data_IF_699445860161
#
_entry.id   IF_699445860161
#
_cell.length_a   1.000
_cell.length_b   1.000
_cell.length_c   1.000
_cell.angle_alpha   90.00
_cell.angle_beta   90.00
_cell.angle_gamma   90.00
#
_symmetry.space_group_name_H-M   'P 1'
#
loop_
_entity.id
_entity.type
_entity.pdbx_description
1 polymer ?
#
# COMPACT_ATOMS: atom_id res chain seq x y z
N UNK A 1 -19.64 -34.65 -58.72
CA UNK A 1 -18.50 -33.35 -58.03
C UNK A 1 -19.46 -32.37 -57.24
N UNK A 2 -19.73 -31.32 -57.74
CA UNK A 2 -20.96 -30.75 -57.16
C UNK A 2 -21.54 -30.98 -55.54
N UNK A 3 -21.91 -32.19 -55.34
CA UNK A 3 -22.22 -32.76 -54.31
C UNK A 3 -21.54 -32.83 -53.23
N UNK A 4 -19.93 -33.46 -54.01
CA UNK A 4 -18.79 -33.29 -52.79
C UNK A 4 -18.50 -32.27 -52.57
N UNK A 5 -18.55 -31.12 -52.97
CA UNK A 5 -18.07 -29.47 -52.95
C UNK A 5 -18.99 -29.05 -52.15
N UNK A 6 -20.12 -29.18 -52.33
CA UNK A 6 -21.13 -28.85 -51.39
C UNK A 6 -21.02 -29.01 -50.07
N UNK A 7 -20.72 -30.23 -49.76
CA UNK A 7 -20.65 -31.25 -48.55
C UNK A 7 -19.24 -30.34 -47.88
N UNK A 8 -18.21 -30.09 -48.77
CA UNK A 8 -16.95 -29.67 -48.05
C UNK A 8 -16.86 -28.30 -47.53
N UNK A 9 -17.32 -27.73 -48.31
CA UNK A 9 -18.15 -26.08 -47.78
C UNK A 9 -19.05 -26.28 -46.49
N UNK A 10 -20.09 -27.09 -46.14
CA UNK A 10 -20.71 -27.12 -45.24
C UNK A 10 -20.40 -27.69 -43.95
N UNK A 11 -18.94 -28.28 -44.12
CA UNK A 11 -18.21 -29.29 -43.47
C UNK A 11 -17.15 -27.98 -42.57
N UNK A 12 -16.55 -27.18 -43.35
CA UNK A 12 -15.63 -25.93 -43.19
C UNK A 12 -16.63 -25.30 -42.44
N UNK A 13 -18.12 -24.69 -42.79
CA UNK A 13 -18.65 -23.17 -41.78
C UNK A 13 -19.04 -24.04 -40.25
N UNK A 14 -19.09 -25.73 -39.92
CA UNK A 14 -19.61 -26.21 -38.54
C UNK A 14 -18.10 -26.16 -37.83
N UNK A 15 -16.86 -25.93 -38.71
CA UNK A 15 -15.89 -26.03 -37.41
C UNK A 15 -15.81 -24.55 -36.22
N UNK A 16 -16.11 -25.43 -35.39
CA UNK A 16 -16.29 -24.29 -33.64
C UNK A 16 -14.98 -23.52 -33.41
N UNK A 17 -15.21 -22.15 -33.78
CA UNK A 17 -14.56 -20.92 -33.07
C UNK A 17 -14.07 -21.15 -31.87
N UNK A 18 -13.14 -21.86 -32.11
CA UNK A 18 -12.79 -22.39 -30.40
C UNK A 18 -12.00 -20.95 -30.08
N UNK A 19 -13.21 -20.01 -29.39
CA UNK A 19 -12.61 -18.61 -28.71
C UNK A 19 -11.75 -19.59 -27.72
N UNK A 20 -10.28 -19.25 -27.70
CA UNK A 20 -9.66 -18.82 -27.12
C UNK A 20 -9.86 -18.41 -25.61
N UNK A 21 -10.14 -19.20 -25.07
CA UNK A 21 -10.84 -18.83 -23.20
C UNK A 21 -9.39 -17.66 -22.69
N UNK A 22 -9.42 -16.99 -23.07
CA UNK A 22 -8.50 -16.50 -21.94
C UNK A 22 -8.66 -17.07 -20.69
N UNK A 23 -7.82 -17.99 -20.25
CA UNK A 23 -7.66 -18.16 -18.79
C UNK A 23 -7.14 -16.85 -18.06
N UNK A 24 -7.72 -16.12 -17.49
CA UNK A 24 -7.45 -15.04 -16.45
C UNK A 24 -6.65 -15.53 -15.43
N UNK A 25 -5.38 -15.07 -15.45
CA UNK A 25 -4.91 -15.64 -13.62
C UNK A 25 -5.33 -15.36 -12.35
N UNK A 26 -5.98 -16.52 -11.62
CA UNK A 26 -6.92 -16.70 -10.38
C UNK A 26 -6.10 -15.70 -9.54
N UNK A 27 -5.36 -15.06 -10.13
CA UNK A 27 -4.57 -14.56 -8.65
C UNK A 27 -4.22 -13.18 -9.57
N UNK A 28 -4.94 -12.01 -9.68
CA UNK A 28 -4.37 -10.88 -10.36
C UNK A 28 -3.70 -10.08 -9.31
N UNK A 29 -2.74 -9.72 -9.14
CA UNK A 29 -3.07 -8.67 -7.86
C UNK A 29 -3.63 -7.25 -8.69
N UNK A 30 -4.23 -6.65 -7.99
CA UNK A 30 -4.57 -5.10 -8.04
C UNK A 30 -4.28 -4.44 -6.58
N UNK A 31 -3.35 -3.43 -6.78
CA UNK A 31 -2.83 -2.99 -5.41
C UNK A 31 -3.54 -1.14 -5.86
N UNK A 32 -3.53 -0.92 -4.39
CA UNK A 32 -4.00 0.55 -4.55
C UNK A 32 -2.59 1.13 -3.64
N UNK A 33 -2.27 2.72 -3.34
CA UNK A 33 -1.46 3.10 -2.77
C UNK A 33 -2.31 3.79 -1.61
N UNK A 34 -1.86 4.05 -0.27
CA UNK A 34 -2.35 4.70 0.69
C UNK A 34 -1.04 5.27 1.35
N UNK A 35 -0.56 6.73 0.66
CA UNK A 35 0.12 7.38 1.31
C UNK A 35 -0.12 8.23 2.75
N UNK A 36 0.92 8.97 3.45
CA UNK A 36 0.67 9.36 4.48
C UNK A 36 1.10 10.84 4.29
N UNK A 37 2.49 10.94 3.46
CA UNK A 37 3.19 12.44 3.46
C UNK A 37 2.68 13.39 2.52
N UNK A 38 1.36 13.26 2.02
CA UNK A 38 0.31 14.16 1.98
C UNK A 38 -0.13 15.15 3.05
N UNK A 39 0.01 14.51 4.09
CA UNK A 39 -0.60 15.28 5.68
C UNK A 39 -2.18 14.82 5.05
N UNK A 40 -2.87 13.77 4.62
CA UNK A 40 -4.18 14.02 4.77
C UNK A 40 -4.64 13.14 6.34
N UNK A 41 -3.92 12.68 6.78
CA UNK A 41 -4.19 11.96 8.48
C UNK A 41 -3.92 12.97 9.44
N UNK A 42 -3.56 14.26 8.93
CA UNK A 42 -2.34 15.27 10.05
C UNK A 42 -3.40 15.49 10.95
N UNK A 43 -3.58 16.17 12.28
CA UNK A 43 -4.59 16.31 13.18
C UNK A 43 -5.79 15.85 13.21
N UNK A 44 -6.15 14.43 12.74
CA UNK A 44 -6.85 13.93 12.77
C UNK A 44 -6.97 12.95 14.31
N UNK A 45 -7.63 12.64 14.86
CA UNK A 45 -7.66 12.04 15.94
C UNK A 45 -7.51 10.35 15.57
N UNK A 46 -7.13 9.19 16.58
CA UNK A 46 -7.06 8.29 16.08
C UNK A 46 -8.40 7.46 15.86
N UNK A 47 -9.75 7.63 16.17
CA UNK A 47 -10.89 7.32 15.47
C UNK A 47 -11.35 8.05 14.05
N UNK A 48 -11.00 9.05 13.86
CA UNK A 48 -11.21 10.04 12.55
C UNK A 48 -10.04 9.37 11.70
N UNK A 49 -9.20 8.99 12.33
CA UNK A 49 -8.18 7.75 11.23
C UNK A 49 -8.74 6.78 10.48
N UNK A 50 -8.89 6.32 11.88
CA UNK A 50 -9.71 4.54 11.53
C UNK A 50 -10.93 4.77 10.51
N UNK A 51 -11.95 5.67 10.87
CA UNK A 51 -13.21 5.76 10.09
C UNK A 51 -12.79 6.42 8.71
N UNK A 52 -11.04 7.23 8.77
CA UNK A 52 -11.12 7.66 7.15
C UNK A 52 -10.79 5.94 6.39
N UNK A 53 -9.51 5.27 7.22
CA UNK A 53 -8.63 4.20 6.33
C UNK A 53 -10.07 3.35 6.57
N UNK A 54 -11.18 3.23 7.08
CA UNK A 54 -11.94 2.20 6.82
C UNK A 54 -12.73 2.27 5.82
N UNK A 55 -13.11 3.67 5.22
CA UNK A 55 -13.95 4.06 4.02
C UNK A 55 -13.05 3.95 2.94
N UNK A 56 -11.91 4.23 3.20
CA UNK A 56 -11.07 4.36 1.76
C UNK A 56 -11.23 2.55 1.68
N UNK A 57 -10.49 2.09 2.46
CA UNK A 57 -10.75 0.03 2.73
C UNK A 57 -11.79 -0.29 1.76
N UNK A 58 -12.84 0.22 2.29
CA UNK A 58 -14.39 -0.51 1.77
C UNK A 58 -14.58 -0.23 0.27
N UNK A 59 -14.20 1.25 -0.18
CA UNK A 59 -14.33 1.44 -1.66
C UNK A 59 -13.57 0.93 -2.34
N UNK A 60 -12.45 0.57 -2.02
CA UNK A 60 -10.95 0.12 -2.60
C UNK A 60 -11.40 -1.66 -2.62
N UNK A 61 -12.18 -1.75 -1.99
CA UNK A 61 -12.94 -3.75 -1.92
C UNK A 61 -13.40 -3.38 -2.79
N UNK A 62 -14.64 -2.80 -3.06
CA UNK A 62 -15.89 -2.70 -3.77
C UNK A 62 -15.04 -2.53 -5.57
N UNK A 63 -13.84 -1.76 -5.53
CA UNK A 63 -13.38 -1.35 -6.83
C UNK A 63 -12.41 -2.91 -7.06
N UNK A 64 -12.52 -3.25 -6.65
CA UNK A 64 -11.95 -5.15 -6.46
C UNK A 64 -10.65 -5.17 -6.39
N UNK A 65 -9.79 -3.91 -5.71
CA UNK A 65 -8.43 -4.00 -5.29
C UNK A 65 -8.60 -5.45 -4.20
N UNK A 66 -7.21 -5.84 -4.29
CA UNK A 66 -6.96 -6.92 -3.55
C UNK A 66 -5.18 -6.85 -2.80
N UNK A 67 -4.90 -5.58 -2.67
CA UNK A 67 -3.83 -5.76 -2.05
C UNK A 67 -3.75 -3.71 -1.98
N UNK A 68 -3.32 -3.73 -0.47
CA UNK A 68 -2.86 -2.33 -0.22
C UNK A 68 -1.38 -1.94 -0.04
N UNK A 69 -0.88 -1.27 -0.78
CA UNK A 69 0.69 -0.80 -0.42
C UNK A 69 0.60 0.72 0.70
N UNK A 70 1.02 0.22 2.05
CA UNK A 70 0.50 1.71 2.75
C UNK A 70 1.86 1.81 3.51
N UNK A 71 1.85 3.22 2.82
CA UNK A 71 3.75 3.47 3.79
C UNK A 71 3.12 3.67 5.19
N UNK A 72 4.39 3.07 5.54
CA UNK A 72 4.59 3.20 7.04
C UNK A 72 5.54 4.05 7.63
N UNK A 73 6.62 4.02 6.28
CA UNK A 73 8.36 5.10 6.51
C UNK A 73 7.94 5.80 5.65
N UNK A 74 8.03 7.56 6.15
CA UNK A 74 7.97 8.13 5.21
C UNK A 74 9.40 9.45 5.59
N UNK A 75 9.49 10.02 6.28
CA UNK A 75 11.01 10.67 6.64
C UNK A 75 11.86 10.17 7.85
N UNK A 76 12.14 8.73 7.83
CA UNK A 76 13.49 7.83 8.57
C UNK A 76 12.30 8.49 10.25
N UNK A 77 10.88 7.89 9.86
CA UNK A 77 9.96 8.11 10.97
C UNK A 77 8.97 6.65 10.91
N UNK A 78 8.12 6.41 11.90
CA UNK A 78 7.67 5.28 12.18
C UNK A 78 6.30 5.62 12.28
N UNK A 79 5.35 4.76 11.42
CA UNK A 79 3.59 4.50 11.65
C UNK A 79 3.20 3.34 12.50
N UNK A 80 4.18 2.98 13.39
CA UNK A 80 3.93 1.82 13.96
C UNK A 80 5.74 1.95 15.54
N UNK A 81 5.03 1.36 16.11
CA UNK A 81 5.81 1.27 17.32
C UNK A 81 7.46 0.57 17.18
N UNK A 82 8.66 1.47 16.68
CA UNK A 82 9.80 1.03 16.90
C UNK A 82 10.58 1.10 17.74
N UNK A 83 11.41 0.36 18.06
CA UNK A 83 12.71 0.40 19.27
C UNK A 83 13.62 1.37 18.20
N UNK A 84 13.85 1.60 16.85
CA UNK A 84 15.27 2.32 16.21
C UNK A 84 14.37 3.33 15.83
N UNK A 85 13.10 3.95 15.30
CA UNK A 85 12.59 5.02 14.80
C UNK A 85 12.05 5.78 15.84
N UNK A 86 11.92 6.91 15.46
CA UNK A 86 10.57 7.86 15.99
C UNK A 86 8.97 7.77 15.30
N UNK A 87 8.50 8.11 16.51
CA UNK A 87 6.78 8.00 16.20
C UNK A 87 6.85 9.53 14.89
N UNK A 88 6.08 8.74 13.64
CA UNK A 88 5.76 9.77 12.80
C UNK A 88 5.11 11.13 12.90
N UNK A 89 5.93 12.05 12.43
CA UNK A 89 5.22 13.68 12.70
C UNK A 89 3.76 13.78 11.63
N UNK A 90 3.69 12.97 10.75
CA UNK A 90 2.65 12.79 10.19
C UNK A 90 1.17 12.13 10.41
N UNK A 91 1.17 11.57 11.70
CA UNK A 91 0.46 10.56 12.79
C UNK A 91 0.03 11.91 13.79
N UNK A 92 1.34 12.49 14.37
CA UNK A 92 0.88 13.34 15.87
C UNK A 92 0.91 14.71 15.29
N UNK A 93 1.64 15.15 14.27
CA UNK A 93 1.87 16.53 14.01
C UNK A 93 3.29 16.98 14.31
N UNK A 94 4.14 16.12 15.58
CA UNK A 94 5.32 15.95 16.02
C UNK A 94 6.15 15.27 15.87
N UNK A 95 7.41 15.05 15.24
CA UNK A 95 8.07 13.60 15.29
C UNK A 95 8.59 13.21 16.82
N UNK A 96 8.72 11.83 16.73
CA UNK A 96 9.31 11.19 17.95
C UNK A 96 7.50 11.10 19.18
N UNK A 97 6.44 11.99 19.08
CA UNK A 97 5.73 11.95 19.75
C UNK A 97 4.69 10.85 19.52
N UNK A 98 4.39 9.48 20.23
CA UNK A 98 3.58 8.61 20.03
C UNK A 98 2.14 8.87 19.89
N UNK A 99 0.80 8.04 19.76
CA UNK A 99 -0.47 8.64 19.13
C UNK A 99 -1.13 8.67 20.81
N UNK A 100 -1.90 9.69 20.77
CA UNK A 100 -2.61 9.74 22.54
C UNK A 100 -4.25 9.69 21.91
N UNK A 101 -4.76 8.38 22.51
CA UNK A 101 -4.78 7.48 22.65
C UNK A 101 -3.84 6.66 22.23
N UNK A 102 -2.99 5.69 22.22
CA UNK A 102 -1.96 5.02 21.87
C UNK A 102 -2.98 3.66 21.22
N UNK A 103 -1.98 3.62 19.89
CA UNK A 103 -2.53 3.03 19.19
C UNK A 103 -1.32 2.42 17.97
N UNK A 104 -1.37 1.06 17.18
CA UNK A 104 -0.44 0.88 16.45
C UNK A 104 -0.79 1.01 14.94
N UNK A 105 -0.81 2.21 14.12
CA UNK A 105 -1.44 1.94 12.67
C UNK A 105 -1.30 0.74 11.87
N UNK A 106 0.07 0.82 12.29
CA UNK A 106 0.14 -0.58 10.93
C UNK A 106 0.00 -1.75 11.43
N UNK A 107 -0.38 -2.03 12.61
CA UNK A 107 -0.87 -3.57 13.71
C UNK A 107 -2.52 -3.46 13.09
N UNK A 108 -2.77 -2.25 13.31
CA UNK A 108 -4.58 -1.86 12.83
C UNK A 108 -4.82 -2.27 11.10
N UNK A 109 -4.44 -1.71 10.65
CA UNK A 109 -4.32 -1.89 8.82
C UNK A 109 -3.73 -2.89 8.61
N UNK A 110 -3.29 -3.82 8.71
CA UNK A 110 -3.11 -5.19 9.00
C UNK A 110 -4.49 -5.94 9.17
N UNK A 111 -4.96 -5.98 10.28
CA UNK A 111 -6.28 -6.47 10.79
C UNK A 111 -7.24 -5.75 9.95
N UNK A 112 -7.55 -4.64 9.48
CA UNK A 112 -8.79 -4.02 8.55
C UNK A 112 -8.42 -4.32 7.85
N UNK A 113 -6.91 -4.73 6.92
CA UNK A 113 -6.68 -5.17 5.31
C UNK A 113 -7.32 -6.63 5.20
N UNK A 114 -6.76 -7.65 6.05
CA UNK A 114 -7.08 -8.98 6.15
C UNK A 114 -8.49 -9.46 6.53
N UNK A 115 -9.63 -8.57 7.45
CA UNK A 115 -10.75 -8.73 7.40
C UNK A 115 -11.37 -9.09 6.53
N UNK A 116 -10.81 -7.92 5.70
CA UNK A 116 -11.40 -7.58 3.84
C UNK A 116 -11.04 -8.66 3.05
N UNK A 117 -10.12 -9.93 3.60
CA UNK A 117 -9.63 -11.07 2.01
C UNK A 117 -8.59 -9.50 1.55
N UNK A 118 -7.84 -8.44 1.68
CA UNK A 118 -7.04 -8.01 1.10
C UNK A 118 -5.59 -8.18 1.95
N UNK A 119 -4.43 -8.23 0.98
CA UNK A 119 -2.97 -7.88 1.17
C UNK A 119 -2.58 -6.73 2.00
N UNK A 120 -1.69 -6.75 2.77
CA UNK A 120 -1.28 -5.67 3.08
C UNK A 120 0.40 -5.41 2.64
N UNK A 121 0.69 -4.57 2.08
CA UNK A 121 2.16 -4.53 1.90
C UNK A 121 3.11 -3.09 2.40
N UNK A 122 3.61 -3.34 3.31
CA UNK A 122 4.52 -1.99 4.12
C UNK A 122 5.11 -1.70 3.27
N UNK A 123 4.83 0.26 2.68
CA UNK A 123 6.05 0.53 2.04
C UNK A 123 6.98 1.76 2.59
N UNK A 124 8.49 1.34 3.00
CA UNK A 124 9.40 1.63 3.85
C UNK A 124 10.22 2.85 2.57
N UNK A 125 10.71 3.65 3.16
CA UNK A 125 11.79 4.84 2.56
C UNK A 125 12.66 4.79 2.92
N UNK A 126 13.73 4.08 2.81
CA UNK A 126 14.86 3.61 3.46
C UNK A 126 15.97 4.58 3.95
N UNK A 127 15.89 5.96 3.06
CA UNK A 127 16.51 7.13 2.88
C UNK A 127 15.56 7.89 3.05
N UNK A 128 16.05 9.09 4.36
CA UNK A 128 15.00 10.12 4.03
C UNK A 128 15.49 10.99 3.07
N UNK A 129 14.39 11.24 2.57
CA UNK A 129 14.21 12.36 1.23
C UNK A 129 13.91 13.55 2.13
N UNK A 130 15.56 14.04 2.00
CA UNK A 130 15.19 15.82 2.54
C UNK A 130 14.61 16.82 1.82
N UNK A 131 13.65 16.47 2.61
CA UNK A 131 12.41 17.49 1.76
C UNK A 131 13.13 18.93 1.86
N UNK A 132 13.68 20.11 1.28
CA UNK A 132 14.52 21.32 1.44
C UNK A 132 14.08 22.29 2.18
N UNK A 133 12.80 22.47 2.46
CA UNK A 133 11.62 23.20 2.69
C UNK A 133 11.87 22.91 4.76
N UNK A 134 12.27 21.91 5.35
CA UNK A 134 12.08 22.00 6.57
C UNK A 134 13.74 21.56 6.75
N UNK A 135 14.33 22.61 7.82
CA UNK A 135 15.03 22.46 9.02
C UNK A 135 15.19 21.44 9.64
N UNK A 136 15.78 20.39 9.67
CA UNK A 136 15.70 19.28 10.66
C UNK A 136 16.83 19.89 11.84
N UNK A 137 16.13 20.74 12.66
CA UNK A 137 17.01 20.56 13.94
C UNK A 137 16.99 18.87 14.63
N UNK A 138 17.87 18.01 13.89
CA UNK A 138 18.47 16.83 14.93
C UNK A 138 19.15 17.08 15.89
N UNK A 139 18.54 16.62 17.18
CA UNK A 139 19.87 16.57 18.26
C UNK A 139 21.05 16.24 17.82
N UNK A 140 22.08 17.00 17.52
CA UNK A 140 23.49 16.35 16.39
C UNK A 140 24.19 15.51 17.60
N UNK A 141 23.84 14.57 17.58
CA UNK A 141 25.13 13.53 18.55
C UNK A 141 24.78 12.43 18.33
N UNK A 142 23.98 11.54 17.79
CA UNK A 142 24.31 9.89 17.50
C UNK A 142 24.27 9.23 16.26
N UNK A 143 23.77 9.96 15.24
CA UNK A 143 23.97 9.32 13.85
C UNK A 143 25.23 9.96 13.16
N UNK A 144 26.13 10.89 13.30
CA UNK A 144 27.57 11.07 13.03
C UNK A 144 28.55 9.80 13.58
N UNK A 145 28.45 9.04 14.66
CA UNK A 145 28.98 8.25 14.96
C UNK A 145 29.30 6.42 14.11
N UNK A 146 28.09 6.46 13.14
CA UNK A 146 27.91 5.10 12.81
C UNK A 146 28.58 5.10 11.39
N UNK A 147 29.00 6.20 10.68
CA UNK A 147 28.85 6.52 9.42
C UNK A 147 30.08 6.41 9.13
N UNK A 148 31.56 6.15 10.06
CA UNK A 148 32.77 6.84 10.55
C UNK A 148 33.72 5.32 10.07
N UNK A 149 32.78 3.71 10.18
CA UNK A 149 33.56 2.50 10.42
C UNK A 149 33.15 1.47 9.30
N UNK A 150 33.07 1.63 8.17
CA UNK A 150 32.93 1.04 6.65
C UNK A 150 33.56 1.65 5.76
N UNK A 151 34.93 1.50 5.93
CA UNK A 151 36.35 1.49 4.77
C UNK A 151 36.90 0.37 5.44
#
# INVERSE_FOLDING_TARGET
MKRILTLFLLATLLLPMTVAQQVLPKREFRGAWIQIINGQFQGMSRDQMQANLTHQLNVLKECGVNAIIFQVRGEADALYASPYEPWSRFLTGKQGTPPNPYWDPLAWMVNECHKRGMELHAWDKPLPCQNQNHQRTFGDTSLRKTSRTLF
#
